data_IF_173337825029
#
_entry.id   IF_173337825029
#
_cell.length_a   1.000
_cell.length_b   1.000
_cell.length_c   1.000
_cell.angle_alpha   90.00
_cell.angle_beta   90.00
_cell.angle_gamma   90.00
#
_symmetry.space_group_name_H-M   'P 1'
#
loop_
_entity.id
_entity.type
_entity.pdbx_description
1 polymer ?
#
# COMPACT_ATOMS: atom_id res chain seq x y z
N UNK A 1 0.53 39.07 -15.85
CA UNK A 1 0.80 37.45 -15.27
C UNK A 1 0.26 37.07 -14.86
N UNK A 2 -0.72 35.75 -15.40
CA UNK A 2 -1.94 35.08 -14.73
C UNK A 2 -1.17 33.65 -15.10
N UNK A 3 -0.50 33.31 -14.11
CA UNK A 3 0.01 31.54 -14.13
C UNK A 3 -1.39 30.68 -14.06
N UNK A 4 -2.08 30.47 -14.83
CA UNK A 4 -2.89 28.90 -15.26
C UNK A 4 -3.19 28.87 -16.47
N UNK A 5 -2.07 29.51 -17.77
CA UNK A 5 -2.40 28.66 -18.98
C UNK A 5 -1.49 27.56 -19.54
N UNK A 6 -0.77 26.94 -18.41
CA UNK A 6 -0.43 25.37 -18.49
C UNK A 6 -0.13 24.64 -17.54
N UNK A 7 -1.67 24.08 -17.52
CA UNK A 7 -2.20 23.17 -16.62
C UNK A 7 -1.44 21.58 -17.38
N UNK A 8 0.04 20.98 -17.43
CA UNK A 8 -0.06 19.95 -17.13
C UNK A 8 -0.84 18.90 -16.68
N UNK A 9 -0.62 17.48 -16.80
CA UNK A 9 -1.84 16.02 -16.07
C UNK A 9 -1.96 16.68 -14.60
N UNK A 10 -3.13 17.31 -14.21
CA UNK A 10 -3.89 17.75 -13.15
C UNK A 10 -2.78 17.44 -11.61
N UNK A 11 -2.01 18.21 -11.28
CA UNK A 11 -1.83 18.29 -10.12
C UNK A 11 -2.51 18.23 -9.09
N UNK A 12 -2.61 17.16 -8.04
CA UNK A 12 -3.97 17.20 -7.49
C UNK A 12 -3.05 16.96 -5.82
N UNK A 13 -2.92 18.43 -5.41
CA UNK A 13 -2.08 18.43 -3.77
C UNK A 13 -3.04 17.77 -3.27
N UNK A 14 -3.06 17.16 -1.65
CA UNK A 14 -3.31 16.22 -0.91
C UNK A 14 -2.50 15.89 0.00
N UNK A 15 -3.24 16.32 1.11
CA UNK A 15 -2.74 16.55 2.78
C UNK A 15 -2.51 15.09 2.80
N UNK A 16 -1.40 14.25 3.50
CA UNK A 16 -1.62 13.04 3.89
C UNK A 16 -1.26 12.94 5.66
N UNK A 17 -1.85 12.08 6.25
CA UNK A 17 -1.70 12.57 7.75
C UNK A 17 -1.06 11.17 8.25
N UNK A 18 -0.04 11.15 9.07
CA UNK A 18 0.84 10.22 9.83
C UNK A 18 0.35 10.37 11.23
N UNK A 19 -0.53 9.53 12.11
CA UNK A 19 -0.47 9.52 13.30
C UNK A 19 0.68 8.01 13.64
N UNK A 20 1.42 8.24 15.06
CA UNK A 20 2.65 8.04 15.90
C UNK A 20 2.16 6.98 16.96
N UNK A 21 0.99 6.40 17.03
CA UNK A 21 0.59 6.15 18.13
C UNK A 21 1.42 5.80 19.54
N UNK A 22 2.54 5.56 19.80
CA UNK A 22 3.57 5.37 20.61
C UNK A 22 4.83 6.75 20.59
N UNK A 23 4.36 7.30 19.23
CA UNK A 23 5.21 8.86 19.09
C UNK A 23 6.37 8.47 18.74
N UNK A 24 6.58 7.04 18.46
CA UNK A 24 7.91 6.66 18.06
C UNK A 24 8.29 6.32 16.19
N UNK A 25 8.82 6.95 15.02
CA UNK A 25 8.76 6.84 14.21
C UNK A 25 9.37 5.30 13.25
N UNK A 26 9.81 4.80 13.94
CA UNK A 26 10.34 3.11 13.57
C UNK A 26 8.80 2.68 14.09
N UNK A 27 7.96 2.91 14.93
CA UNK A 27 6.96 1.90 15.19
C UNK A 27 6.14 1.73 14.66
N UNK A 28 4.53 1.22 14.53
CA UNK A 28 3.24 1.38 13.94
C UNK A 28 3.04 2.97 13.58
N UNK A 29 2.49 2.92 12.64
CA UNK A 29 2.27 3.91 11.73
C UNK A 29 0.77 4.50 11.05
N UNK A 30 0.05 5.14 11.74
CA UNK A 30 -1.57 5.12 10.93
C UNK A 30 -1.27 6.43 9.83
N UNK A 31 -1.67 6.03 8.49
CA UNK A 31 -2.02 6.91 7.66
C UNK A 31 -3.00 6.67 6.40
N UNK A 32 -3.75 8.20 6.45
CA UNK A 32 -4.87 8.45 5.72
C UNK A 32 -4.56 9.55 4.77
N UNK A 33 -5.61 10.15 4.09
CA UNK A 33 -5.96 11.18 3.93
C UNK A 33 -7.07 11.34 4.60
N UNK A 34 -7.50 12.64 4.69
CA UNK A 34 -8.73 12.97 5.79
C UNK A 34 -9.84 12.66 5.49
N UNK A 35 -9.75 13.14 3.87
CA UNK A 35 -10.88 13.19 2.98
C UNK A 35 -11.60 11.77 2.22
N UNK A 36 -10.61 11.03 2.25
CA UNK A 36 -10.83 9.56 1.83
C UNK A 36 -11.15 8.69 2.97
N UNK A 37 -12.19 7.29 2.50
CA UNK A 37 -12.27 6.40 3.65
C UNK A 37 -11.68 5.47 4.57
N UNK A 38 -10.46 5.67 3.91
CA UNK A 38 -9.76 4.11 3.72
C UNK A 38 -8.64 4.83 4.63
N UNK A 39 -7.86 3.65 5.43
CA UNK A 39 -6.65 4.05 6.32
C UNK A 39 -5.43 2.77 6.25
N UNK A 40 -4.10 3.48 6.13
CA UNK A 40 -3.08 2.09 6.23
C UNK A 40 -2.55 2.37 7.31
N UNK A 41 -2.51 0.66 7.92
CA UNK A 41 -1.70 0.48 9.27
C UNK A 41 -0.42 0.07 9.17
N UNK A 42 0.73 0.55 9.29
CA UNK A 42 2.20 0.21 9.08
C UNK A 42 2.28 -0.23 10.81
N UNK A 43 2.73 -1.65 10.46
CA UNK A 43 3.38 -2.79 11.68
C UNK A 43 4.44 -3.38 11.04
N UNK A 44 5.75 -2.96 11.99
CA UNK A 44 6.83 -3.62 12.05
C UNK A 44 6.45 -4.69 12.53
N UNK A 45 7.06 -6.02 12.33
CA UNK A 45 6.85 -7.67 12.23
C UNK A 45 6.81 -7.80 13.80
N UNK A 46 8.02 -7.33 14.52
CA UNK A 46 8.50 -7.53 16.08
C UNK A 46 7.45 -6.06 16.95
N UNK A 47 6.50 -5.53 16.34
CA UNK A 47 5.16 -5.02 16.90
C UNK A 47 4.13 -5.46 16.86
N UNK A 48 4.23 -6.84 16.37
CA UNK A 48 2.74 -7.48 15.83
C UNK A 48 1.85 -7.88 17.12
N UNK A 49 2.67 -7.87 18.12
CA UNK A 49 1.75 -8.19 19.27
C UNK A 49 0.65 -6.67 19.93
N UNK A 50 1.25 -6.14 19.63
CA UNK A 50 1.15 -4.17 19.67
C UNK A 50 0.29 -3.70 18.77
N UNK A 51 0.10 -4.25 18.01
CA UNK A 51 -1.18 -4.10 16.83
C UNK A 51 -2.29 -4.35 17.44
N UNK A 52 -2.60 -5.65 18.05
CA UNK A 52 -3.35 -6.60 18.64
C UNK A 52 -4.63 -5.61 19.20
N UNK A 53 -4.53 -5.18 19.53
CA UNK A 53 -5.55 -3.92 20.40
C UNK A 53 -5.87 -2.62 19.66
N UNK A 54 -5.85 -3.01 18.55
CA UNK A 54 -6.12 -1.69 17.34
C UNK A 54 -7.32 -1.85 16.49
N UNK A 55 -8.62 -1.61 16.89
CA UNK A 55 -9.55 -1.92 16.07
C UNK A 55 -9.71 -1.48 14.78
N UNK A 56 -8.86 -1.20 13.71
CA UNK A 56 -8.26 -1.13 12.71
C UNK A 56 -8.18 -2.26 12.13
N UNK A 57 -7.40 -3.33 12.76
CA UNK A 57 -6.84 -4.14 12.14
C UNK A 57 -7.86 -5.42 12.53
N UNK A 58 -9.08 -5.54 13.17
CA UNK A 58 -10.14 -6.11 13.61
C UNK A 58 -11.75 -6.43 12.31
N UNK A 59 -11.15 -5.87 11.40
CA UNK A 59 -11.77 -5.34 9.70
C UNK A 59 -11.61 -6.37 8.58
N UNK A 60 -12.33 -6.13 8.10
CA UNK A 60 -12.24 -6.04 6.83
C UNK A 60 -11.09 -5.52 5.83
N UNK A 61 -10.08 -6.29 5.83
CA UNK A 61 -9.26 -5.53 4.96
C UNK A 61 -7.96 -5.67 3.68
N UNK A 62 -7.09 -5.74 2.66
CA UNK A 62 -6.45 -5.89 1.95
C UNK A 62 -4.94 -6.00 2.90
N UNK A 63 -4.17 -6.61 3.26
CA UNK A 63 -2.68 -6.43 3.82
C UNK A 63 -1.54 -6.87 2.51
N UNK A 64 -0.13 -5.77 2.57
CA UNK A 64 0.79 -6.30 2.52
C UNK A 64 1.83 -6.76 3.19
N UNK A 65 2.51 -7.61 3.09
CA UNK A 65 3.94 -8.10 3.92
C UNK A 65 4.98 -7.77 2.88
N UNK A 66 6.30 -6.87 3.29
CA UNK A 66 7.05 -6.78 2.62
C UNK A 66 8.72 -7.34 3.45
N UNK A 67 9.25 -7.56 2.77
CA UNK A 67 10.39 -7.78 3.16
C UNK A 67 11.79 -7.75 2.02
N UNK A 68 13.35 -8.16 2.62
CA UNK A 68 13.92 -8.13 1.83
C UNK A 68 14.51 -9.65 1.34
N UNK A 69 14.66 -9.71 0.40
CA UNK A 69 15.51 -10.70 -0.39
C UNK A 69 17.28 -10.76 -0.41
N UNK A 70 17.67 -11.28 0.19
CA UNK A 70 19.22 -11.04 0.03
C UNK A 70 19.70 -11.23 -0.97
N UNK A 71 19.10 -12.37 -1.24
CA UNK A 71 20.18 -12.78 -2.72
C UNK A 71 19.66 -12.68 -3.84
N UNK A 72 18.35 -11.79 -4.29
CA UNK A 72 18.45 -11.14 -5.58
C UNK A 72 17.81 -9.70 -5.35
N UNK A 73 17.68 -9.34 -6.85
CA UNK A 73 17.90 -7.74 -6.85
C UNK A 73 16.56 -6.73 -6.26
N UNK A 74 15.43 -7.44 -6.50
CA UNK A 74 14.16 -7.06 -5.99
C UNK A 74 13.79 -7.32 -4.69
N UNK A 75 13.10 -6.43 -3.83
CA UNK A 75 12.57 -6.62 -2.44
C UNK A 75 11.05 -7.85 -2.70
N UNK A 76 10.94 -8.14 -1.33
CA UNK A 76 9.77 -9.63 -1.54
C UNK A 76 8.58 -8.98 -1.13
N UNK A 77 7.16 -9.32 -1.62
CA UNK A 77 6.06 -8.97 -1.22
C UNK A 77 4.98 -10.31 -1.07
N UNK A 78 4.20 -9.78 -0.49
CA UNK A 78 2.87 -10.66 -0.37
C UNK A 78 1.33 -10.02 -0.31
N UNK A 79 0.62 -10.13 -0.73
CA UNK A 79 -0.69 -9.39 -0.95
C UNK A 79 -1.68 -10.54 -0.82
N UNK A 80 -2.27 -10.01 0.44
CA UNK A 80 -3.81 -11.24 0.62
C UNK A 80 -4.82 -10.33 1.13
N UNK A 81 -6.10 -10.91 1.55
CA UNK A 81 -7.14 -10.35 2.39
C UNK A 81 -7.67 -11.09 3.08
N UNK A 82 -8.33 -10.42 3.77
CA UNK A 82 -8.84 -11.44 5.29
C UNK A 82 -10.18 -10.08 5.88
N UNK A 83 -10.93 -11.00 6.22
CA UNK A 83 -12.08 -10.13 7.97
C UNK A 83 -11.45 -9.70 8.96
N UNK A 84 -10.53 -10.62 9.53
CA UNK A 84 -9.90 -10.17 10.50
C UNK A 84 -8.01 -10.07 10.36
N UNK A 85 -7.19 -8.42 10.33
CA UNK A 85 -5.94 -8.72 9.77
C UNK A 85 -5.05 -9.27 10.63
N UNK A 86 -5.33 -9.04 11.83
CA UNK A 86 -4.78 -9.43 12.94
C UNK A 86 -4.68 -11.15 12.82
N UNK A 87 -5.84 -11.45 12.86
CA UNK A 87 -5.38 -13.13 13.11
C UNK A 87 -4.83 -13.66 12.25
N UNK A 88 -4.92 -13.04 10.29
CA UNK A 88 -4.06 -13.24 9.47
C UNK A 88 -2.77 -12.70 9.89
N UNK A 89 -2.52 -12.07 10.07
CA UNK A 89 -1.15 -11.31 10.33
C UNK A 89 -0.26 -12.36 11.18
N UNK A 90 -1.18 -12.97 12.64
CA UNK A 90 -0.72 -13.72 13.04
C UNK A 90 -0.02 -15.01 12.71
N UNK A 91 -1.22 -15.94 11.50
CA UNK A 91 -1.28 -16.62 10.87
C UNK A 91 0.30 -16.96 10.33
N UNK A 92 0.36 -15.55 9.13
CA UNK A 92 1.54 -15.57 8.52
C UNK A 92 3.18 -15.22 9.31
N UNK A 93 2.65 -14.88 10.53
CA UNK A 93 3.69 -14.63 11.32
C UNK A 93 4.52 -16.14 11.58
N UNK A 94 3.86 -16.72 11.82
CA UNK A 94 4.30 -18.62 12.01
C UNK A 94 4.70 -19.15 11.32
N UNK A 95 4.37 -18.92 9.66
CA UNK A 95 4.83 -19.37 8.24
C UNK A 95 5.60 -18.90 7.43
N UNK A 96 5.64 -17.69 7.37
CA UNK A 96 6.07 -16.63 6.26
C UNK A 96 7.69 -15.58 7.33
N UNK A 97 8.92 -16.54 7.03
CA UNK A 97 9.64 -15.59 7.53
C UNK A 97 10.22 -14.41 6.70
N UNK A 98 9.99 -14.56 5.67
CA UNK A 98 11.06 -13.31 4.76
C UNK A 98 10.15 -11.54 5.04
N UNK A 99 9.24 -11.82 5.76
CA UNK A 99 8.57 -10.19 6.11
C UNK A 99 8.76 -9.70 6.95
N UNK A 100 9.62 -8.42 7.35
CA UNK A 100 9.39 -7.41 8.07
C UNK A 100 8.45 -6.34 8.58
N UNK A 101 7.55 -6.13 7.42
CA UNK A 101 6.69 -5.14 7.73
C UNK A 101 5.23 -5.95 7.31
N UNK A 102 4.14 -4.86 7.73
CA UNK A 102 2.63 -5.24 7.21
C UNK A 102 2.47 -4.34 7.24
N UNK A 103 1.69 -4.07 5.96
CA UNK A 103 0.45 -2.54 5.82
C UNK A 103 -0.56 -2.75 5.53
N UNK A 104 -1.35 -3.42 6.54
CA UNK A 104 -3.20 -3.16 6.94
C UNK A 104 -3.99 -1.87 5.42
N UNK A 105 -5.03 -2.32 4.92
CA UNK A 105 -5.43 -1.16 4.05
C UNK A 105 -6.64 -1.67 4.83
N UNK A 106 -8.14 -0.46 5.53
CA UNK A 106 -9.35 -0.96 6.16
C UNK A 106 -10.01 0.29 5.61
N UNK A 107 -11.41 -0.01 5.91
CA UNK A 107 -12.29 1.26 6.31
C UNK A 107 -12.39 1.96 7.35
N UNK A 108 -12.06 3.45 7.26
CA UNK A 108 -12.14 4.14 8.10
C UNK A 108 -13.85 3.57 9.31
N UNK A 109 -14.54 3.69 8.42
CA UNK A 109 -16.19 3.44 8.81
C UNK A 109 -16.78 2.00 8.28
N UNK A 110 -15.57 1.29 8.56
CA UNK A 110 -15.91 -0.72 8.42
C UNK A 110 -17.02 -1.17 7.23
N UNK A 111 -16.77 -0.13 5.90
CA UNK A 111 -17.95 -0.45 4.84
C UNK A 111 -17.20 -0.90 4.28
N UNK A 112 -16.06 -1.71 3.87
CA UNK A 112 -15.23 -3.11 3.50
C UNK A 112 -16.29 -4.08 3.87
N UNK A 113 -16.39 -5.01 2.79
CA UNK A 113 -17.29 -6.68 2.81
C UNK A 113 -15.98 -7.19 1.39
N UNK A 114 -16.47 -8.73 1.63
CA UNK A 114 -15.23 -9.67 1.42
C UNK A 114 -15.02 -9.28 -0.17
N UNK A 115 -16.37 -8.55 -0.96
CA UNK A 115 -16.30 -8.43 -2.56
C UNK A 115 -15.35 -7.60 -2.39
N UNK A 116 -15.59 -6.28 -2.07
CA UNK A 116 -14.56 -5.25 -1.65
C UNK A 116 -13.10 -5.82 -1.67
N UNK A 117 -12.95 -6.49 -0.35
CA UNK A 117 -10.96 -6.90 -0.48
C UNK A 117 -10.93 -7.95 -1.46
N UNK A 118 -11.99 -8.61 -1.92
CA UNK A 118 -11.33 -9.67 -3.14
C UNK A 118 -10.90 -8.95 -4.35
N UNK A 119 -11.78 -8.14 -4.65
CA UNK A 119 -11.50 -7.06 -6.08
C UNK A 119 -10.19 -6.20 -5.27
N UNK A 120 -10.01 -5.15 -4.72
CA UNK A 120 -8.83 -5.43 -4.07
C UNK A 120 -7.62 -5.85 -3.90
N UNK A 121 -7.63 -7.00 -3.93
CA UNK A 121 -6.47 -8.23 -3.71
C UNK A 121 -6.16 -8.34 -5.15
N UNK A 122 -6.96 -8.60 -6.21
CA UNK A 122 -6.78 -9.06 -7.58
C UNK A 122 -6.91 -8.32 -8.20
N UNK A 123 -6.76 -6.53 -7.47
CA UNK A 123 -5.98 -5.35 -9.02
C UNK A 123 -4.74 -5.51 -8.31
N UNK A 124 -4.41 -5.23 -6.65
CA UNK A 124 -3.06 -5.08 -6.48
C UNK A 124 -2.27 -6.38 -6.69
N UNK A 125 -2.44 -7.47 -6.74
CA UNK A 125 -1.63 -8.13 -7.05
C UNK A 125 -1.39 -8.45 -8.77
N UNK A 126 -2.59 -8.35 -9.30
CA UNK A 126 -2.46 -8.01 -10.93
C UNK A 126 -1.51 -6.95 -11.06
N UNK A 127 -1.52 -5.62 -10.73
CA UNK A 127 -0.75 -4.85 -11.15
C UNK A 127 0.75 -4.52 -10.45
N UNK A 128 1.05 -5.03 -9.32
CA UNK A 128 2.11 -5.44 -8.58
C UNK A 128 2.79 -6.33 -10.02
N UNK A 129 2.04 -7.73 -9.64
CA UNK A 129 2.84 -8.34 -11.25
C UNK A 129 3.28 -7.21 -12.48
N UNK A 130 2.33 -6.71 -13.12
CA UNK A 130 2.47 -5.65 -14.26
C UNK A 130 3.90 -5.29 -14.10
N UNK A 131 4.04 -4.24 -12.87
CA UNK A 131 5.25 -3.45 -12.74
C UNK A 131 6.31 -4.33 -12.25
N UNK A 132 6.32 -5.64 -11.72
CA UNK A 132 7.18 -6.35 -11.10
C UNK A 132 8.66 -5.46 -10.45
N UNK A 133 7.83 -4.59 -9.28
CA UNK A 133 9.04 -3.55 -8.87
C UNK A 133 9.44 -4.34 -7.59
N UNK A 134 8.49 -5.51 -7.31
CA UNK A 134 8.28 -6.33 -6.47
C UNK A 134 8.49 -7.92 -6.63
N UNK A 135 9.22 -9.23 -6.06
CA UNK A 135 8.67 -10.43 -6.60
C UNK A 135 7.88 -10.72 -5.70
N UNK A 136 6.82 -11.05 -5.85
CA UNK A 136 5.84 -11.23 -5.30
C UNK A 136 5.26 -12.76 -4.92
N UNK A 137 5.17 -13.09 -3.62
CA UNK A 137 5.08 -14.47 -3.38
C UNK A 137 3.82 -15.02 -3.29
N UNK A 138 2.69 -14.41 -4.01
CA UNK A 138 1.38 -15.17 -4.06
C UNK A 138 1.80 -16.09 -5.46
N UNK A 139 1.33 -17.33 -5.34
CA UNK A 139 1.41 -18.66 -5.78
C UNK A 139 0.15 -18.08 -7.40
N UNK A 140 -0.89 -17.46 -7.55
CA UNK A 140 -1.36 -17.13 -8.23
C UNK A 140 -2.38 -15.69 -7.87
N UNK A 141 -2.52 -14.87 -9.56
CA UNK A 141 -3.78 -14.39 -9.16
C UNK A 141 -4.98 -14.55 -9.01
N UNK A 142 -5.84 -14.15 -7.78
CA UNK A 142 -7.31 -14.62 -7.64
C UNK A 142 -8.25 -14.49 -9.06
N UNK A 143 -9.17 -15.16 -9.26
CA UNK A 143 -10.01 -14.16 -9.89
C UNK A 143 -11.01 -12.91 -9.77
N UNK A 144 -11.18 -12.30 -10.82
CA UNK A 144 -11.57 -10.96 -10.16
C UNK A 144 -13.08 -11.23 -9.70
N UNK A 145 -13.59 -10.66 -9.04
CA UNK A 145 -14.76 -11.12 -8.29
C UNK A 145 -15.84 -10.10 -9.65
N UNK A 146 -17.10 -11.12 -9.03
CA UNK A 146 -18.48 -9.98 -9.83
C UNK A 146 -18.99 -9.10 -8.80
N UNK A 147 -18.97 -7.66 -9.17
CA UNK A 147 -19.40 -6.85 -8.76
C UNK A 147 -19.83 -5.99 -9.31
N UNK A 148 -21.01 -4.71 -8.99
CA UNK A 148 -21.27 -3.69 -9.51
C UNK A 148 -20.26 -2.46 -10.32
N UNK A 149 -20.70 -1.96 -11.53
CA UNK A 149 -19.43 -0.78 -12.16
C UNK A 149 -19.40 0.26 -11.40
N UNK A 150 -20.44 0.69 -10.22
CA UNK A 150 -20.20 1.52 -9.40
C UNK A 150 -19.27 1.09 -7.90
N UNK A 151 -19.30 0.25 -7.62
CA UNK A 151 -18.44 -0.40 -6.28
C UNK A 151 -17.06 -0.79 -7.54
N UNK A 152 -16.79 -1.06 -8.58
CA UNK A 152 -15.65 -0.89 -9.06
C UNK A 152 -14.81 0.42 -9.73
N UNK A 153 -15.67 1.73 -9.80
CA UNK A 153 -15.25 2.84 -9.86
C UNK A 153 -14.93 2.82 -8.67
N UNK A 154 -15.29 2.99 -7.63
CA UNK A 154 -15.36 3.56 -6.54
C UNK A 154 -13.44 2.66 -5.63
N UNK A 155 -13.71 1.27 -5.71
CA UNK A 155 -12.62 0.55 -5.48
C UNK A 155 -11.28 0.58 -5.89
N UNK A 156 -11.50 0.97 -7.29
CA UNK A 156 -10.09 1.66 -8.24
C UNK A 156 -9.80 2.92 -7.53
N UNK A 157 -10.70 4.13 -7.28
CA UNK A 157 -10.23 5.24 -6.52
C UNK A 157 -9.71 5.18 -5.48
N UNK A 158 -10.63 4.15 -4.74
CA UNK A 158 -9.67 3.81 -3.90
C UNK A 158 -8.02 3.12 -3.73
N UNK A 159 -8.06 2.28 -4.72
CA UNK A 159 -6.88 1.45 -5.20
C UNK A 159 -5.51 2.81 -5.79
N UNK A 160 -5.91 3.73 -6.28
CA UNK A 160 -4.72 4.80 -6.63
C UNK A 160 -4.88 5.85 -4.73
N UNK A 161 -5.67 5.72 -4.35
CA UNK A 161 -5.27 6.23 -2.79
C UNK A 161 -4.71 5.39 -1.96
N UNK A 162 -4.45 3.81 -2.02
CA UNK A 162 -3.39 2.76 -1.84
C UNK A 162 -1.97 2.86 -1.81
N UNK A 163 -1.86 3.35 -3.60
CA UNK A 163 -0.71 3.43 -4.03
C UNK A 163 0.11 4.47 -3.57
N UNK A 164 -0.65 5.66 -3.29
CA UNK A 164 -0.19 7.05 -2.62
C UNK A 164 -0.14 6.62 -1.40
N UNK A 165 -0.48 6.68 -0.66
CA UNK A 165 0.06 5.28 1.23
C UNK A 165 0.49 4.93 1.46
N UNK A 166 1.13 3.71 0.57
CA UNK A 166 1.99 2.81 0.35
C UNK A 166 3.20 3.53 0.22
N UNK A 167 3.44 3.74 -1.21
CA UNK A 167 4.67 4.81 -1.33
C UNK A 167 4.64 5.89 0.04
N UNK A 168 3.77 6.56 -0.12
CA UNK A 168 4.31 7.28 1.13
C UNK A 168 4.71 6.78 2.43
N UNK A 169 4.70 5.70 2.68
CA UNK A 169 4.98 4.94 4.03
C UNK A 169 6.53 4.25 3.57
N UNK A 170 6.95 4.50 2.16
CA UNK A 170 8.21 3.70 1.89
C UNK A 170 7.91 2.57 0.99
N UNK A 171 7.11 1.87 0.66
CA UNK A 171 6.78 0.73 -0.04
C UNK A 171 6.26 0.73 -1.43
N UNK A 172 6.58 1.27 -2.19
CA UNK A 172 6.30 2.16 -4.16
C UNK A 172 6.03 0.72 -4.61
N UNK A 173 5.50 -0.24 -4.10
CA UNK A 173 5.06 -1.48 -4.87
C UNK A 173 4.59 -1.13 -6.27
N UNK A 174 3.64 0.05 -6.46
CA UNK A 174 3.47 0.37 -7.53
C UNK A 174 3.26 1.24 -8.42
N UNK A 175 4.72 1.85 -8.21
CA UNK A 175 5.65 2.64 -8.70
C UNK A 175 6.40 2.49 -9.91
N UNK A 176 6.27 2.42 -11.36
CA UNK A 176 7.00 2.28 -12.47
C UNK A 176 8.16 2.06 -11.81
N UNK A 177 9.11 1.25 -12.40
CA UNK A 177 10.50 1.20 -12.71
C UNK A 177 10.88 1.88 -13.48
N UNK A 178 11.71 3.66 -13.00
CA UNK A 178 12.05 4.34 -14.40
C UNK A 178 12.85 3.53 -14.78
N UNK A 179 12.77 2.67 -16.23
CA UNK A 179 14.53 2.68 -16.80
C UNK A 179 15.19 3.96 -16.93
N UNK A 180 16.27 3.78 -16.56
CA UNK A 180 17.43 5.01 -16.98
C UNK A 180 17.27 5.53 -18.41
N UNK A 181 16.59 6.25 -18.75
CA UNK A 181 16.85 6.70 -20.13
C UNK A 181 17.56 7.84 -19.86
N UNK A 182 18.33 7.32 -20.16
CA UNK A 182 20.02 8.38 -20.35
C UNK A 182 19.31 9.84 -21.00
N UNK A 183 19.11 10.14 -19.82
CA UNK A 183 18.25 11.84 -20.04
C UNK A 183 20.09 12.59 -19.63
N UNK A 184 20.32 13.67 -20.42
CA UNK A 184 21.18 14.31 -20.36
C UNK A 184 21.73 14.92 -18.67
N UNK A 185 22.76 14.61 -18.36
CA UNK A 185 23.47 14.87 -17.23
C UNK A 185 22.84 16.44 -16.88
N UNK A 186 21.99 17.22 -16.16
CA UNK A 186 22.07 18.22 -15.63
C UNK A 186 23.34 18.97 -14.99
N UNK A 187 23.96 19.23 -15.46
CA UNK A 187 25.45 19.91 -14.65
C UNK A 187 24.86 21.11 -14.14
N UNK A 188 24.85 20.40 -12.79
CA UNK A 188 24.59 21.92 -11.86
C UNK A 188 26.02 22.45 -11.68
N UNK A 189 25.30 23.80 -11.85
CA UNK A 189 26.69 24.88 -11.58
C UNK A 189 26.31 25.87 -10.11
N UNK A 190 27.33 25.20 -9.24
CA UNK A 190 27.31 26.29 -8.18
C UNK A 190 27.90 27.62 -8.16
N UNK A 191 27.49 28.31 -8.18
CA UNK A 191 27.86 29.88 -8.10
C UNK A 191 28.08 30.21 -6.14
N UNK A 192 28.96 29.89 -6.61
CA UNK A 192 29.69 30.81 -5.16
C UNK A 192 29.93 32.24 -5.04
#
# INVERSE_FOLDING_TARGET
MKVIDKLPMTQRPQTIQIFLPDGNPTSIKIADLTNRMIVAVLIPRNKLSDCGIRPEVRKYGIYFLFGINEDKAKPISYIGETEDCFERLKTHNKSKDFWNYAVVITSKSNTFTKSHVKFLEHVSIKTANEIGRYDTDNLATPAKPYITESMEADLLDNFDTIKILLSTLGFPIFEEIRQSSSKTRNILFCKG
#
